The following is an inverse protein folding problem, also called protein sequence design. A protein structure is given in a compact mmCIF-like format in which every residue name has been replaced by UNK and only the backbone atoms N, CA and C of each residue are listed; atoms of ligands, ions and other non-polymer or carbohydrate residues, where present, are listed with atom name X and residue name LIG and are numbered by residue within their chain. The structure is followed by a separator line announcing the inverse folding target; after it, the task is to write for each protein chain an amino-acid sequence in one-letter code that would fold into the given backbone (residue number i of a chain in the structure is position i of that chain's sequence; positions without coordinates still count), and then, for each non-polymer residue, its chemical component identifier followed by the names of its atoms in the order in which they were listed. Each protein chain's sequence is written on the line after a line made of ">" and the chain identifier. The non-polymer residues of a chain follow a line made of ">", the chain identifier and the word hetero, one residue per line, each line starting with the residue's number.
data_IF_358061142166
#
_entry.id   IF_358061142166
#
_cell.length_a   1.000
_cell.length_b   1.000
_cell.length_c   1.000
_cell.angle_alpha   90.00
_cell.angle_beta   90.00
_cell.angle_gamma   90.00
#
_symmetry.space_group_name_H-M   'P 1'
#
loop_
_entity.id
_entity.type
_entity.pdbx_description
1 polymer ?
#
# COMPACT_ATOMS: atom_id res chain seq x y z
N UNK A 1 3.65 18.56 5.41
CA UNK A 1 3.91 17.86 6.70
C UNK A 1 4.90 17.36 7.03
N UNK A 2 5.62 17.36 7.97
CA UNK A 2 7.28 17.03 8.52
C UNK A 2 7.35 15.38 8.78
N UNK A 3 6.90 14.51 7.43
CA UNK A 3 7.08 13.10 7.24
C UNK A 3 7.65 12.58 8.05
N UNK A 4 9.19 13.14 8.01
CA UNK A 4 10.49 12.69 8.54
C UNK A 4 10.58 12.72 10.36
N UNK A 5 10.40 13.76 10.48
CA UNK A 5 10.50 14.23 11.56
C UNK A 5 9.06 12.87 12.31
N UNK A 6 7.51 12.91 11.68
CA UNK A 6 6.69 11.84 12.38
C UNK A 6 7.53 11.01 12.02
N UNK A 7 7.59 10.32 11.18
CA UNK A 7 7.97 9.53 10.58
C UNK A 7 9.39 8.64 11.82
N UNK A 8 10.40 9.41 12.11
CA UNK A 8 11.16 9.27 13.48
C UNK A 8 10.52 9.36 14.82
N UNK A 9 9.65 10.68 14.72
CA UNK A 9 8.59 10.05 16.21
C UNK A 9 8.39 8.67 16.36
N UNK A 10 7.44 8.57 15.40
CA UNK A 10 6.81 7.50 15.54
C UNK A 10 7.53 6.13 15.48
N UNK A 11 8.92 5.51 15.18
CA UNK A 11 10.02 4.96 15.34
C UNK A 11 10.45 5.10 16.77
N UNK A 12 10.47 5.65 17.03
CA UNK A 12 11.55 6.05 18.68
C UNK A 12 10.20 5.79 18.98
N UNK A 13 8.63 5.98 19.55
CA UNK A 13 8.11 6.28 20.44
C UNK A 13 7.26 4.76 20.24
N UNK A 14 6.78 4.50 18.95
CA UNK A 14 6.12 3.31 18.83
C UNK A 14 6.66 1.63 18.61
N UNK A 15 7.58 1.60 17.95
CA UNK A 15 8.99 0.46 17.45
C UNK A 15 10.15 0.45 18.56
N UNK A 16 9.69 1.52 19.53
CA UNK A 16 11.08 0.98 21.03
C UNK A 16 12.27 1.34 19.97
N UNK A 17 12.49 2.13 18.69
CA UNK A 17 13.70 2.26 17.83
C UNK A 17 14.42 0.95 17.34
N UNK A 18 13.51 -0.02 17.20
CA UNK A 18 13.85 -1.39 16.80
C UNK A 18 14.38 -1.22 15.04
N UNK A 19 15.82 -1.52 15.29
CA UNK A 19 16.72 -1.46 13.77
C UNK A 19 16.01 -1.55 12.38
N UNK A 20 14.75 -2.82 12.18
CA UNK A 20 14.35 -3.34 11.43
C UNK A 20 13.19 -2.31 10.91
N UNK A 21 12.63 -1.16 11.64
CA UNK A 21 12.00 -0.45 11.37
C UNK A 21 12.42 0.79 10.98
N UNK A 22 13.77 0.57 11.04
CA UNK A 22 14.51 2.42 10.80
C UNK A 22 14.33 3.25 9.69
N UNK A 23 13.49 4.38 9.65
CA UNK A 23 12.75 5.09 8.93
C UNK A 23 13.35 6.05 7.69
N UNK A 24 15.47 5.38 7.76
CA UNK A 24 16.11 6.42 7.22
C UNK A 24 16.65 7.65 7.93
N UNK A 25 17.88 8.37 7.76
CA UNK A 25 18.31 9.48 8.35
C UNK A 25 17.36 10.64 7.68
N UNK A 26 17.25 10.70 6.17
CA UNK A 26 16.10 12.07 5.25
C UNK A 26 15.44 10.90 4.77
N UNK A 27 14.06 11.49 4.43
CA UNK A 27 13.39 11.25 2.84
C UNK A 27 14.13 10.68 1.96
N UNK A 28 14.06 9.76 1.08
CA UNK A 28 14.66 8.91 0.24
C UNK A 28 15.92 8.72 -0.02
N UNK A 29 16.01 8.55 1.80
CA UNK A 29 17.78 8.46 1.87
C UNK A 29 18.10 6.88 1.33
N UNK A 30 17.12 5.93 0.65
CA UNK A 30 17.37 5.02 0.34
C UNK A 30 17.25 5.23 -0.91
N UNK A 31 17.72 3.73 -1.72
CA UNK A 31 17.74 4.22 -3.42
C UNK A 31 16.22 3.09 -3.45
N UNK A 32 15.79 2.62 -2.65
CA UNK A 32 14.71 2.10 -3.39
C UNK A 32 13.52 2.23 -2.57
N UNK A 33 13.49 3.67 -1.90
CA UNK A 33 12.77 4.29 -1.75
C UNK A 33 12.20 5.32 -2.86
N UNK A 34 13.43 5.89 -3.03
CA UNK A 34 13.99 6.80 -4.19
C UNK A 34 13.35 6.90 -5.52
N UNK A 35 13.83 5.38 -5.78
CA UNK A 35 12.95 4.33 -7.04
C UNK A 35 11.57 4.85 -7.20
N UNK A 36 10.79 4.06 -5.99
CA UNK A 36 9.46 4.26 -6.51
C UNK A 36 9.27 5.44 -5.75
N UNK A 37 9.60 7.02 -5.68
CA UNK A 37 9.00 8.10 -5.79
C UNK A 37 9.47 8.62 -6.86
N UNK A 38 10.58 8.88 -7.81
CA UNK A 38 10.89 9.08 -8.98
C UNK A 38 9.90 8.19 -9.95
N UNK A 39 9.91 7.03 -9.82
CA UNK A 39 8.61 6.44 -10.86
C UNK A 39 7.06 6.84 -10.30
N UNK A 40 6.78 6.76 -9.43
CA UNK A 40 5.37 7.86 -9.17
C UNK A 40 5.52 9.20 -9.70
N UNK A 41 6.18 9.76 -9.55
CA UNK A 41 6.69 11.24 -9.89
C UNK A 41 6.37 10.97 -11.67
N UNK A 42 6.82 10.05 -12.30
CA UNK A 42 7.02 10.11 -13.67
C UNK A 42 6.18 9.44 -14.15
N UNK A 43 5.42 8.09 -13.96
CA UNK A 43 4.17 7.53 -14.37
C UNK A 43 2.44 8.40 -13.54
N UNK A 44 2.60 8.84 -12.47
CA UNK A 44 1.51 9.21 -12.16
C UNK A 44 0.27 8.15 -12.19
N UNK A 45 0.84 6.83 -11.25
CA UNK A 45 -0.70 6.07 -11.08
C UNK A 45 -1.82 6.37 -10.69
N UNK A 46 -2.65 5.64 -11.76
CA UNK A 46 -3.94 5.79 -10.89
C UNK A 46 -4.44 5.07 -9.46
N UNK A 47 -3.52 4.28 -9.53
CA UNK A 47 -3.87 3.17 -8.58
C UNK A 47 -2.26 2.69 -8.36
N UNK A 48 -2.07 2.36 -6.74
CA UNK A 48 -0.73 1.03 -6.40
C UNK A 48 -1.64 0.19 -5.39
N UNK A 49 -0.86 -1.03 -6.05
CA UNK A 49 -0.94 -1.81 -5.22
C UNK A 49 0.40 -2.62 -4.82
N UNK A 50 0.64 -2.75 -3.72
CA UNK A 50 1.25 -2.79 -2.77
C UNK A 50 1.34 -4.77 -2.09
N UNK A 51 1.99 -5.65 -2.27
CA UNK A 51 1.71 -6.69 -1.66
C UNK A 51 3.25 -6.80 -0.26
N UNK A 52 2.40 -6.83 1.04
CA UNK A 52 2.48 -7.30 2.02
C UNK A 52 2.60 -8.74 2.56
N UNK A 53 3.23 -8.90 3.81
CA UNK A 53 2.42 -10.46 4.75
C UNK A 53 2.99 -9.66 5.87
N UNK A 54 2.48 -10.06 7.28
CA UNK A 54 2.14 -11.73 7.39
C UNK A 54 0.44 -11.14 8.05
N UNK A 55 -0.22 -10.08 7.77
CA UNK A 55 -1.64 -9.69 8.28
C UNK A 55 -2.95 -10.54 8.36
N UNK A 56 -2.79 -10.60 6.65
CA UNK A 56 -3.67 -11.49 6.16
C UNK A 56 -5.18 -10.59 6.16
N UNK A 57 -5.18 -9.67 5.53
CA UNK A 57 -6.08 -8.69 5.56
C UNK A 57 -5.66 -7.49 4.26
N UNK A 58 -6.94 -6.71 3.70
CA UNK A 58 -6.76 -5.71 2.64
C UNK A 58 -6.52 -3.94 3.54
N UNK A 59 -5.52 -3.26 3.33
CA UNK A 59 -5.40 -2.25 3.94
C UNK A 59 -5.96 -1.58 2.39
N UNK A 60 -6.03 -0.07 3.20
CA UNK A 60 -6.28 0.55 1.63
C UNK A 60 -5.68 2.21 2.54
N UNK A 61 -5.37 3.22 1.74
CA UNK A 61 -5.34 4.52 1.61
C UNK A 61 -5.61 5.37 0.64
N UNK A 62 -6.16 6.63 0.64
CA UNK A 62 -6.18 7.66 -0.18
C UNK A 62 -7.52 7.61 -0.38
N UNK A 63 -7.95 8.60 -1.86
CA UNK A 63 -9.16 8.71 -2.31
C UNK A 63 -9.44 7.22 -2.58
N UNK A 64 -11.15 7.12 -3.43
CA UNK A 64 -11.65 6.68 -3.54
C UNK A 64 -12.81 5.73 -2.52
N UNK A 65 -13.23 4.36 -3.49
CA UNK A 65 -13.80 3.52 -2.31
C UNK A 65 -12.78 2.38 -2.82
N UNK A 66 -12.70 1.66 -1.52
CA UNK A 66 -11.58 0.51 -1.20
C UNK A 66 -12.60 -0.31 -1.71
N UNK A 67 -11.63 -1.60 -1.90
CA UNK A 67 -12.39 -2.85 -2.35
C UNK A 67 -12.56 -3.66 -1.29
N UNK A 68 -13.77 -4.21 -1.12
CA UNK A 68 -14.07 -4.25 0.31
C UNK A 68 -13.92 -6.49 1.20
N UNK A 69 -13.13 -6.43 -0.32
CA UNK A 69 -12.81 -8.37 -0.10
C UNK A 69 -11.76 -8.15 -1.56
N UNK A 70 -10.87 -9.14 -1.48
CA UNK A 70 -10.32 -9.74 -2.59
C UNK A 70 -9.86 -11.05 -2.16
N UNK A 71 -10.22 -12.18 -3.28
CA UNK A 71 -10.15 -13.53 -2.36
C UNK A 71 -10.78 -13.80 -1.27
N UNK A 72 -9.52 -14.37 -0.30
CA UNK A 72 -10.22 -14.37 1.33
C UNK A 72 -10.05 -13.62 2.15
N UNK A 73 -9.51 -12.50 1.64
CA UNK A 73 -9.12 -11.37 2.43
C UNK A 73 -10.23 -10.19 2.67
N UNK A 74 -10.53 -9.49 3.52
CA UNK A 74 -11.45 -8.64 3.75
C UNK A 74 -10.74 -7.48 4.11
N UNK A 75 -11.06 -6.09 3.78
CA UNK A 75 -10.78 -4.72 4.03
C UNK A 75 -10.82 -4.82 5.60
N UNK A 76 -9.80 -4.64 6.40
CA UNK A 76 -9.38 -3.80 7.81
C UNK A 76 -8.23 -3.01 7.92
N UNK A 77 -8.76 -2.17 8.30
CA UNK A 77 -7.70 -0.97 7.66
C UNK A 77 -6.78 -0.73 8.93
N UNK A 78 -5.39 -0.42 8.63
CA UNK A 78 -4.33 -1.31 9.61
C UNK A 78 -4.25 0.49 10.43
N UNK A 79 -4.95 1.26 9.90
CA UNK A 79 -4.17 2.97 9.89
C UNK A 79 -3.49 3.46 9.19
N UNK A 80 -2.76 4.94 9.23
CA UNK A 80 -1.96 5.39 8.65
C UNK A 80 -0.59 5.77 9.55
N UNK A 81 0.57 4.69 8.96
CA UNK A 81 1.80 4.79 9.50
C UNK A 81 2.20 6.06 8.56
N UNK A 82 3.39 7.08 9.72
CA UNK A 82 4.29 7.54 9.48
C UNK A 82 5.57 7.40 8.79
N UNK A 83 5.72 7.86 7.04
CA UNK A 83 6.57 7.18 5.94
C UNK A 83 6.27 5.62 5.76
N UNK A 84 5.25 5.41 5.82
CA UNK A 84 4.64 4.35 4.75
C UNK A 84 4.63 4.72 3.59
N UNK A 85 4.24 4.03 2.27
CA UNK A 85 4.18 3.95 0.87
C UNK A 85 2.54 4.51 0.48
N UNK A 86 1.32 3.68 1.99
CA UNK A 86 0.19 4.31 1.99
C UNK A 86 0.11 5.93 2.06
N UNK A 87 0.52 6.34 3.36
CA UNK A 87 0.37 7.82 3.37
C UNK A 87 1.27 8.45 2.48
N UNK A 88 2.36 8.15 2.25
CA UNK A 88 2.48 8.85 1.32
C UNK A 88 2.06 8.86 -0.24
N UNK A 89 1.81 8.01 -0.95
CA UNK A 89 0.75 7.64 -2.19
C UNK A 89 -0.70 8.11 -1.75
N UNK A 90 -1.71 7.61 -1.13
CA UNK A 90 -2.39 7.88 -0.88
C UNK A 90 -3.29 9.16 -0.20
N UNK A 91 -2.33 9.24 1.00
CA UNK A 91 -2.98 10.87 1.74
C UNK A 91 -2.12 11.89 1.15
N UNK A 92 -0.81 12.10 0.63
CA UNK A 92 -0.28 13.19 0.40
C UNK A 92 -0.36 13.29 -1.05
N UNK A 93 -0.31 12.36 -1.45
CA UNK A 93 -0.25 12.53 -3.37
C UNK A 93 -1.72 11.90 -3.98
N UNK A 94 -2.78 11.57 -3.55
CA UNK A 94 -3.76 11.37 -3.94
C UNK A 94 -3.85 10.26 -4.83
N UNK A 95 -2.80 9.47 -4.56
CA UNK A 95 -3.02 8.21 -5.65
C UNK A 95 -3.64 6.97 -4.96
N UNK A 96 -4.61 6.48 -4.66
CA UNK A 96 -4.91 5.08 -3.91
C UNK A 96 -3.96 3.99 -3.90
N UNK A 97 -3.81 4.00 -2.34
CA UNK A 97 -3.04 2.88 -2.28
C UNK A 97 -3.74 1.36 -1.72
N UNK A 98 -3.98 0.36 -1.97
CA UNK A 98 -4.24 -1.39 -2.02
C UNK A 98 -3.24 -2.06 -1.64
N UNK A 99 -2.95 -2.17 -0.31
CA UNK A 99 -2.19 -3.11 -0.13
C UNK A 99 -2.82 -4.75 0.42
N UNK A 100 -2.25 -5.41 -0.17
CA UNK A 100 -2.86 -7.11 0.19
C UNK A 100 -1.80 -7.58 1.03
N UNK A 101 -2.09 -7.71 2.36
CA UNK A 101 -1.62 -8.31 3.05
C UNK A 101 -1.77 -9.86 3.54
N UNK A 102 -0.84 -10.52 2.82
CA UNK A 102 -0.90 -12.13 2.65
C UNK A 102 -0.69 -12.61 4.24
N UNK A 103 -1.49 -13.83 4.22
CA UNK A 103 -1.71 -14.38 5.60
C UNK A 103 -0.35 -14.81 6.02
N UNK A 104 0.51 -15.24 5.33
CA UNK A 104 2.17 -15.85 5.26
C UNK A 104 3.41 -15.45 4.96
N UNK A 105 4.48 -14.99 5.47
CA UNK A 105 5.72 -14.15 4.37
C UNK A 105 6.31 -15.61 3.89
N UNK A 106 6.18 -16.75 4.64
CA UNK A 106 7.32 -17.70 4.05
C UNK A 106 6.09 -18.73 2.93
N UNK A 107 5.23 -18.67 2.98
CA UNK A 107 4.12 -19.56 1.95
C UNK A 107 3.84 -18.27 0.66
N UNK A 108 3.62 -19.00 -0.16
CA UNK A 108 3.15 -18.08 -1.43
C UNK A 108 1.17 -18.84 -0.91
N UNK A 109 0.47 -17.99 -1.31
CA UNK A 109 -1.65 -18.19 -1.50
C UNK A 109 -1.35 -19.57 -2.50
N UNK A 110 -2.14 -20.25 -2.47
CA UNK A 110 -2.37 -21.74 -3.82
C UNK A 110 -2.96 -20.89 -4.49
N UNK A 111 -2.49 -20.93 -5.83
CA UNK A 111 -2.96 -21.00 -7.27
C UNK A 111 -4.83 -20.46 -7.82
N UNK A 112 -5.72 -21.14 -7.33
CA UNK A 112 -6.92 -20.55 -7.11
C UNK A 112 -7.28 -19.54 -6.01
N UNK A 113 -5.96 -19.02 -5.04
CA UNK A 113 -6.21 -18.04 -4.17
C UNK A 113 -6.15 -17.08 -4.98
N UNK A 114 -4.67 -17.20 -5.37
CA UNK A 114 -4.08 -16.00 -6.28
C UNK A 114 -5.16 -15.35 -7.62
N UNK A 115 -5.05 -16.46 -8.39
CA UNK A 115 -6.37 -16.43 -9.72
C UNK A 115 -7.87 -15.47 -8.51
N UNK A 116 -7.97 -15.88 -7.52
CA UNK A 116 -9.75 -15.29 -7.51
C UNK A 116 -9.37 -14.04 -6.78
N UNK A 117 -8.38 -13.53 -5.74
CA UNK A 117 -7.47 -12.60 -5.26
C UNK A 117 -7.54 -10.88 -6.77
N UNK A 118 -6.71 -11.88 -8.19
CA UNK A 118 -7.14 -11.14 -9.55
C UNK A 118 -8.38 -10.83 -9.33
N UNK A 119 -9.03 -11.76 -10.28
CA UNK A 119 -10.22 -11.57 -10.48
C UNK A 119 -11.05 -10.34 -9.81
N UNK A 120 -10.99 -10.47 -8.70
CA UNK A 120 -11.46 -10.08 -7.92
C UNK A 120 -11.21 -8.19 -7.94
N UNK A 121 -9.83 -7.96 -7.73
CA UNK A 121 -8.80 -6.75 -8.23
C UNK A 121 -9.19 -6.38 -9.31
N UNK A 122 -9.26 -7.22 -10.12
CA UNK A 122 -9.75 -6.32 -12.00
C UNK A 122 -10.93 -5.87 -11.97
N UNK A 123 -12.02 -6.56 -11.50
CA UNK A 123 -13.33 -6.01 -11.21
C UNK A 123 -13.82 -4.94 -10.44
N UNK A 124 -12.91 -4.76 -9.34
CA UNK A 124 -13.16 -3.74 -8.21
C UNK A 124 -12.05 -2.41 -9.25
N UNK A 125 -10.99 -2.42 -9.82
CA UNK A 125 -10.21 -1.79 -10.74
C UNK A 125 -11.33 -0.99 -11.83
N UNK A 126 -11.62 -1.92 -12.65
CA UNK A 126 -12.75 -1.93 -13.87
C UNK A 126 -13.85 -0.76 -13.10
N UNK A 127 -14.61 -1.10 -12.29
CA UNK A 127 -15.62 -0.43 -11.34
C UNK A 127 -15.54 0.23 -10.88
N UNK A 128 -14.20 0.82 -10.17
CA UNK A 128 -14.20 1.94 -9.42
C UNK A 128 -12.76 2.69 -9.02
N UNK A 129 -12.14 2.03 -10.10
CA UNK A 129 -10.52 3.22 -10.35
C UNK A 129 -10.70 3.74 -11.87
N UNK A 130 -10.89 3.10 -12.76
CA UNK A 130 -10.96 3.26 -14.46
C UNK A 130 -12.23 4.35 -14.71
N UNK A 131 -12.28 5.15 -15.57
CA UNK A 131 -13.37 6.15 -16.03
C UNK A 131 -14.28 5.57 -16.34
N UNK A 132 -15.68 5.71 -16.76
CA UNK A 132 -16.19 4.76 -17.18
C UNK A 132 -16.39 5.29 -18.73
N UNK A 133 -15.86 4.28 -19.58
CA UNK A 133 -15.28 4.03 -20.90
C UNK A 133 -14.09 3.75 -21.49
N UNK A 134 -13.67 3.66 -20.21
CA UNK A 134 -11.66 3.04 -20.68
C UNK A 134 -11.45 1.54 -20.41
N UNK A 135 -12.60 0.82 -21.01
CA UNK A 135 -12.39 -0.43 -21.08
C UNK A 135 -11.73 -0.67 -22.23
N UNK A 136 -10.65 -1.77 -21.93
CA UNK A 136 -9.99 -1.86 -23.60
C UNK A 136 -10.65 -2.72 -24.44
#
# INVERSE_FOLDING_TARGET
>A
PNWVRDAKVYWEKRTRKDPRRWPGPKPLSEPESRYLHDEMERFRPDLIVSIHAPYGVLDFDGPGKPPPKLGRLYLDQLGIFPGSLGNYGGVHRGMPVVTIELPNALRTPLENEMQQMWADLQRWMREKVLPPGSAP
#
